data_IF_426536349879
#
_entry.id   IF_426536349879
#
_cell.length_a   1.000
_cell.length_b   1.000
_cell.length_c   1.000
_cell.angle_alpha   90.00
_cell.angle_beta   90.00
_cell.angle_gamma   90.00
#
_symmetry.space_group_name_H-M   'P 1'
#
loop_
_entity.id
_entity.type
_entity.pdbx_description
1 polymer ?
#
# COMPACT_ATOMS: atom_id res chain seq x y z
N UNK A 1 26.75 -4.92 -7.74
CA UNK A 1 25.44 -5.78 -7.02
C UNK A 1 25.39 -5.34 -5.59
N UNK A 2 26.46 -4.86 -4.97
CA UNK A 2 26.24 -4.69 -3.88
C UNK A 2 25.45 -3.25 -3.69
N UNK A 3 25.60 -1.97 -4.16
CA UNK A 3 25.12 -1.09 -3.89
C UNK A 3 23.51 -0.79 -3.83
N UNK A 4 23.00 -1.78 -4.70
CA UNK A 4 21.33 -1.89 -4.82
C UNK A 4 20.96 -2.95 -3.72
N UNK A 5 21.47 -3.79 -3.25
CA UNK A 5 21.32 -4.79 -2.09
C UNK A 5 21.18 -3.83 -0.71
N UNK A 6 22.04 -2.82 -0.65
CA UNK A 6 22.12 -1.91 0.49
C UNK A 6 21.14 -1.03 0.30
N UNK A 7 20.46 -0.09 -0.79
CA UNK A 7 19.96 0.48 -1.26
C UNK A 7 18.40 0.28 -0.86
N UNK A 8 18.31 -0.86 -1.12
CA UNK A 8 16.56 -2.05 -0.96
C UNK A 8 16.87 -2.35 0.98
N UNK A 9 18.00 -2.23 1.46
CA UNK A 9 17.44 -3.10 2.97
C UNK A 9 17.66 -1.80 3.77
N UNK A 10 17.67 -0.65 3.09
CA UNK A 10 18.23 0.68 3.39
C UNK A 10 16.15 1.44 3.59
N UNK A 11 16.11 0.97 2.48
CA UNK A 11 14.60 1.48 2.35
C UNK A 11 13.57 0.35 3.01
N UNK A 12 13.56 -0.88 2.96
CA UNK A 12 12.83 -1.60 3.95
C UNK A 12 13.30 -1.22 5.56
N UNK A 13 14.19 -0.62 5.95
CA UNK A 13 13.92 -0.10 7.41
C UNK A 13 13.11 0.73 7.25
N UNK A 14 13.76 1.86 5.94
CA UNK A 14 12.93 3.51 6.42
C UNK A 14 11.31 3.25 6.47
N UNK A 15 11.13 2.57 5.55
CA UNK A 15 9.27 2.02 5.45
C UNK A 15 8.93 1.17 6.38
N UNK A 16 9.87 0.05 7.13
CA UNK A 16 9.21 0.01 8.78
C UNK A 16 9.00 1.23 9.52
N UNK A 17 10.27 1.73 9.70
CA UNK A 17 9.96 2.81 10.40
C UNK A 17 8.63 4.04 10.55
N UNK A 18 8.77 4.17 9.69
CA UNK A 18 7.73 5.15 8.64
C UNK A 18 6.15 4.49 8.86
N UNK A 19 6.28 2.95 8.80
CA UNK A 19 5.08 2.19 9.33
C UNK A 19 4.83 2.39 10.74
N UNK A 20 5.77 2.18 11.42
CA UNK A 20 5.13 2.00 12.99
C UNK A 20 5.51 3.28 13.53
N UNK A 21 5.53 4.91 12.63
CA UNK A 21 5.55 5.97 13.47
C UNK A 21 4.22 6.77 13.39
N UNK A 22 3.63 6.39 11.89
CA UNK A 22 2.83 6.86 11.25
C UNK A 22 1.83 6.03 10.81
N UNK A 23 1.55 4.78 10.08
CA UNK A 23 1.05 4.00 9.78
C UNK A 23 -0.07 3.55 10.82
N UNK A 24 0.92 1.96 11.46
CA UNK A 24 0.07 1.79 12.93
C UNK A 24 -0.47 1.87 14.15
N UNK A 25 -0.45 3.63 14.39
CA UNK A 25 -1.02 3.58 15.19
C UNK A 25 -2.77 4.18 14.75
N UNK A 26 -2.78 4.30 12.99
CA UNK A 26 -4.13 4.89 12.35
C UNK A 26 -4.69 3.46 12.25
N UNK A 27 -4.15 2.16 11.95
CA UNK A 27 -4.63 1.00 12.07
C UNK A 27 -5.33 0.83 13.48
N UNK A 28 -4.60 0.73 14.41
CA UNK A 28 -5.11 0.73 16.10
C UNK A 28 -6.17 1.66 16.17
N UNK A 29 -6.63 2.88 15.45
CA UNK A 29 -7.73 3.63 15.70
C UNK A 29 -7.79 4.57 14.18
N UNK A 30 -9.12 3.70 13.44
CA UNK A 30 -8.95 4.01 11.87
C UNK A 30 -9.71 5.27 12.01
N UNK A 31 -9.55 6.24 10.86
CA UNK A 31 -9.71 7.27 10.52
C UNK A 31 -11.25 7.02 10.01
N UNK A 32 -12.39 7.75 10.50
CA UNK A 32 -13.98 7.40 9.75
C UNK A 32 -13.56 7.52 8.26
N UNK A 33 -12.55 8.78 7.56
CA UNK A 33 -12.50 8.79 5.87
C UNK A 33 -11.25 8.94 5.80
N UNK A 34 -11.31 8.63 4.32
CA UNK A 34 -9.76 8.11 3.80
C UNK A 34 -8.92 8.94 4.00
N UNK A 35 -7.83 8.77 5.02
CA UNK A 35 -6.58 10.33 4.44
C UNK A 35 -6.13 10.50 3.35
N UNK A 36 -5.41 11.75 3.11
CA UNK A 36 -4.76 11.89 1.25
C UNK A 36 -3.89 11.19 1.47
N UNK A 37 -3.51 10.48 0.37
CA UNK A 37 -2.55 9.67 0.39
C UNK A 37 -1.33 10.20 0.08
N UNK A 38 -0.14 9.86 0.74
CA UNK A 38 1.45 10.41 0.90
C UNK A 38 2.10 10.37 -0.34
N UNK A 39 2.56 11.25 -0.75
CA UNK A 39 3.17 11.32 -2.22
C UNK A 39 4.48 11.12 -1.92
N UNK A 40 5.03 11.31 -0.69
CA UNK A 40 6.60 10.43 -0.43
C UNK A 40 6.63 9.56 -0.37
N UNK A 41 5.73 8.69 -0.18
CA UNK A 41 5.81 7.35 0.23
C UNK A 41 5.62 6.25 -1.31
N UNK A 42 6.43 5.47 -1.20
CA UNK A 42 6.59 4.35 -2.02
C UNK A 42 5.48 3.29 -2.59
N UNK A 43 4.35 3.10 -1.66
CA UNK A 43 3.16 2.68 -1.17
C UNK A 43 3.39 0.95 -1.15
N UNK A 44 2.33 0.27 -1.25
CA UNK A 44 2.65 -0.88 -1.52
C UNK A 44 1.10 -1.66 -2.21
N UNK A 45 1.82 -3.44 -3.10
CA UNK A 45 0.88 -4.48 -3.86
C UNK A 45 0.23 -4.96 -2.52
N UNK A 46 -1.01 -5.25 -2.26
CA UNK A 46 -1.78 -5.99 -1.05
C UNK A 46 -2.84 -6.75 -2.19
N UNK A 47 -2.73 -8.13 -1.56
CA UNK A 47 -4.17 -8.91 -2.51
C UNK A 47 -4.98 -9.26 -1.29
N UNK A 48 -5.27 -9.22 -0.16
CA UNK A 48 -6.37 -8.68 1.20
C UNK A 48 -6.68 -7.78 0.94
N UNK A 49 -7.96 -7.67 0.61
CA UNK A 49 -8.96 -6.27 0.43
C UNK A 49 -8.92 -5.84 1.99
N UNK A 50 -9.02 -6.40 2.98
CA UNK A 50 -9.05 -5.74 4.63
C UNK A 50 -8.44 -4.71 4.67
N UNK A 51 -6.50 -5.77 4.89
CA UNK A 51 -5.38 -4.72 4.61
C UNK A 51 -5.54 -3.38 3.68
N UNK A 52 -5.83 -3.77 2.56
CA UNK A 52 -6.06 -2.86 1.47
C UNK A 52 -6.89 -1.65 1.36
N UNK A 53 -7.88 -1.70 3.01
CA UNK A 53 -8.60 -0.98 2.77
C UNK A 53 -8.15 0.21 4.23
N UNK A 54 -7.91 -0.85 5.27
CA UNK A 54 -7.04 -0.38 6.24
C UNK A 54 -5.99 0.28 6.02
N UNK A 55 -4.89 0.35 5.09
CA UNK A 55 -3.49 1.07 4.40
C UNK A 55 -4.45 2.30 3.69
N UNK A 56 -5.31 2.07 3.13
CA UNK A 56 -6.20 3.16 2.16
C UNK A 56 -6.70 3.95 2.91
N UNK A 57 -7.39 3.87 4.26
CA UNK A 57 -7.95 4.53 5.25
C UNK A 57 -6.27 5.95 5.71
N UNK A 58 -5.41 4.53 5.99
CA UNK A 58 -4.41 5.56 6.56
C UNK A 58 -3.35 6.47 5.64
N UNK A 59 -3.93 6.35 4.71
CA UNK A 59 -2.89 7.52 3.35
C UNK A 59 -1.95 7.22 2.72
N UNK A 60 -2.02 5.38 2.97
CA UNK A 60 -0.91 4.78 2.21
C UNK A 60 -1.03 4.67 0.57
N UNK A 61 -0.37 4.86 -0.59
CA UNK A 61 -0.32 4.70 -1.68
C UNK A 61 -0.37 3.72 -1.83
N UNK A 62 -1.86 2.74 -2.27
CA UNK A 62 -1.75 1.33 -2.26
C UNK A 62 -2.62 0.40 -3.85
N UNK A 63 -1.85 -0.71 -4.12
CA UNK A 63 -2.71 -1.18 -5.41
C UNK A 63 -2.80 -2.45 -4.73
N UNK A 64 -4.30 -2.75 -5.12
CA UNK A 64 -5.06 -4.17 -4.90
C UNK A 64 -4.43 -4.81 -5.91
N UNK A 65 -4.01 -5.86 -5.48
CA UNK A 65 -3.30 -7.29 -6.92
C UNK A 65 -4.34 -8.25 -6.78
N UNK A 66 -5.76 -8.23 -7.58
CA UNK A 66 -6.68 -8.93 -7.63
C UNK A 66 -6.09 -10.55 -8.75
N UNK A 67 -6.46 -11.82 -8.56
CA UNK A 67 -6.15 -12.63 -9.45
C UNK A 67 -7.14 -12.20 -10.34
N UNK A 68 -6.87 -12.52 -11.86
CA UNK A 68 -7.52 -12.59 -12.95
C UNK A 68 -9.19 -13.29 -12.77
N UNK A 69 -8.90 -13.90 -12.01
CA UNK A 69 -10.67 -15.13 -11.71
C UNK A 69 -10.93 -14.88 -10.57
N UNK A 70 -10.74 -13.59 -9.72
CA UNK A 70 -11.57 -13.04 -9.11
C UNK A 70 -12.12 -11.49 -9.69
N UNK A 71 -11.85 -11.12 -10.59
CA UNK A 71 -12.33 -9.99 -11.23
C UNK A 71 -14.04 -10.27 -12.11
N UNK A 72 -14.71 -9.44 -11.40
CA UNK A 72 -16.30 -9.74 -11.87
C UNK A 72 -16.14 -9.21 -13.72
N UNK A 73 -16.66 -10.25 -14.20
CA UNK A 73 -17.25 -10.16 -15.80
C UNK A 73 -17.87 -8.75 -15.95
N UNK A 74 -18.42 -7.70 -14.87
CA UNK A 74 -19.12 -6.66 -15.33
C UNK A 74 -18.22 -5.65 -15.19
N UNK A 75 -16.64 -5.96 -14.39
CA UNK A 75 -15.78 -4.92 -14.13
C UNK A 75 -15.06 -4.57 -15.32
N UNK A 76 -14.90 -2.94 -15.68
CA UNK A 76 -14.11 -2.28 -16.82
C UNK A 76 -13.25 -2.45 -16.63
N UNK A 77 -12.27 -3.22 -17.27
CA UNK A 77 -10.71 -3.36 -17.55
C UNK A 77 -10.50 -2.22 -18.49
N UNK A 78 -9.33 -1.44 -17.54
CA UNK A 78 -8.40 -0.89 -18.84
C UNK A 78 -6.98 -0.86 -19.08
N UNK A 79 -7.26 -1.31 -20.62
CA UNK A 79 -5.64 -2.35 -20.65
C UNK A 79 -4.76 -0.66 -21.08
N UNK A 80 -4.09 -0.54 -20.25
CA UNK A 80 -2.63 0.45 -21.11
C UNK A 80 -2.37 0.10 -22.39
N UNK A 81 -2.43 1.25 -23.48
CA UNK A 81 -2.03 1.45 -24.65
C UNK A 81 -0.19 1.25 -24.51
#
# INVERSE_FOLDING_TARGET
MFVAHLQHKILDIYALLEYIEYVYPLLLNPPSCPLQANSTWMGCFVRATEVCEALYFAGVPIWLVHSKEYIPLTMNIVHSV
#
